data_IF_957934928457
#
_entry.id   IF_957934928457
#
_cell.length_a   1.000
_cell.length_b   1.000
_cell.length_c   1.000
_cell.angle_alpha   90.00
_cell.angle_beta   90.00
_cell.angle_gamma   90.00
#
_symmetry.space_group_name_H-M   'P 1'
#
loop_
_entity.id
_entity.type
_entity.pdbx_description
1 polymer ?
#
# COMPACT_ATOMS: atom_id res chain seq x y z
N UNK A 1 29.48 7.89 9.21
CA UNK A 1 29.70 7.36 10.80
C UNK A 1 28.37 6.66 11.15
N UNK A 2 28.37 5.70 10.86
CA UNK A 2 26.87 4.48 11.26
C UNK A 2 26.72 5.00 12.41
N UNK A 3 25.52 6.29 12.72
CA UNK A 3 24.71 6.04 13.98
C UNK A 3 23.83 4.49 14.23
N UNK A 4 24.30 3.58 15.05
CA UNK A 4 23.45 2.78 15.52
C UNK A 4 22.38 3.10 16.43
N UNK A 5 20.87 3.10 15.47
CA UNK A 5 19.79 3.31 15.58
C UNK A 5 19.41 2.33 16.89
N UNK A 6 20.30 2.43 18.13
CA UNK A 6 19.26 1.29 19.15
C UNK A 6 18.31 2.14 19.79
N UNK A 7 16.90 1.83 19.39
CA UNK A 7 15.28 2.48 19.34
C UNK A 7 14.73 1.55 20.41
N UNK A 8 15.59 0.71 21.31
CA UNK A 8 14.25 0.11 22.33
C UNK A 8 15.23 -1.07 23.45
N UNK A 9 16.38 -0.45 23.29
CA UNK A 9 17.61 -0.98 24.47
C UNK A 9 17.23 -1.02 26.15
N UNK A 10 16.48 0.14 26.42
CA UNK A 10 16.40 0.25 27.75
C UNK A 10 15.47 0.49 28.17
N UNK A 11 14.25 -0.06 28.34
CA UNK A 11 12.92 0.16 29.16
C UNK A 11 13.06 -0.39 30.79
N UNK A 12 14.08 -1.47 30.58
CA UNK A 12 13.82 -1.76 32.10
C UNK A 12 15.42 -2.51 32.34
N UNK A 13 16.58 -1.94 32.01
CA UNK A 13 17.73 -2.53 32.74
C UNK A 13 18.33 -1.75 33.49
N UNK A 14 17.45 -0.85 34.90
CA UNK A 14 17.60 0.10 35.60
C UNK A 14 17.08 -1.28 36.83
N UNK A 15 16.33 -1.69 36.67
CA UNK A 15 15.99 -2.52 37.75
C UNK A 15 16.43 -3.65 38.15
N UNK A 16 16.74 -4.67 36.88
CA UNK A 16 17.97 -5.62 37.12
C UNK A 16 18.90 -5.39 38.04
N UNK A 17 19.64 -3.99 37.84
CA UNK A 17 20.35 -4.06 38.37
C UNK A 17 21.10 -3.62 40.26
N UNK A 18 19.47 -3.59 40.33
CA UNK A 18 19.24 -3.69 41.43
C UNK A 18 19.43 -4.51 42.77
N UNK A 19 19.01 -6.09 42.25
CA UNK A 19 18.93 -7.44 42.71
C UNK A 19 20.31 -8.26 42.04
N UNK A 20 21.27 -7.68 41.06
CA UNK A 20 22.22 -8.74 41.07
C UNK A 20 23.36 -8.90 42.01
N UNK A 21 23.66 -9.71 42.41
CA UNK A 21 25.21 -9.74 43.55
C UNK A 21 26.18 -9.96 43.03
N UNK A 22 26.35 -9.19 42.22
CA UNK A 22 27.97 -9.35 41.07
C UNK A 22 28.85 -8.55 42.06
N UNK A 23 30.01 -8.31 42.40
CA UNK A 23 30.97 -8.02 42.93
C UNK A 23 31.75 -6.23 43.09
N UNK A 24 30.97 -6.11 41.69
CA UNK A 24 31.50 -4.36 41.02
C UNK A 24 30.69 -3.29 40.59
N UNK A 25 29.60 -3.12 41.61
CA UNK A 25 28.55 -2.12 41.62
C UNK A 25 28.50 -0.77 42.80
N UNK A 26 28.59 -0.08 41.94
CA UNK A 26 28.48 1.66 42.49
C UNK A 26 26.96 1.38 43.75
N UNK A 27 26.81 1.79 44.70
CA UNK A 27 25.79 1.48 45.93
C UNK A 27 25.04 2.64 45.57
N UNK A 28 23.39 1.81 45.63
CA UNK A 28 22.10 2.67 44.96
C UNK A 28 22.03 3.46 46.12
N UNK A 29 21.75 4.84 45.80
CA UNK A 29 20.97 5.52 47.14
C UNK A 29 19.75 5.70 47.34
N UNK A 30 19.38 5.80 48.28
CA UNK A 30 17.83 5.34 48.72
C UNK A 30 17.70 6.79 49.18
N UNK A 31 16.35 7.53 49.14
CA UNK A 31 15.83 8.45 49.69
C UNK A 31 14.27 8.10 49.77
N UNK A 32 13.80 8.96 51.01
CA UNK A 32 12.30 8.79 51.23
C UNK A 32 12.24 10.00 52.47
N UNK A 33 10.66 10.58 52.78
CA UNK A 33 10.31 11.18 53.36
C UNK A 33 9.89 10.26 55.10
N UNK A 34 9.75 9.12 55.20
CA UNK A 34 10.08 8.02 55.83
C UNK A 34 10.50 6.44 55.13
N UNK A 35 10.98 5.96 56.33
CA UNK A 35 11.42 4.41 56.04
C UNK A 35 10.87 3.57 57.21
N UNK A 36 9.97 2.00 56.42
CA UNK A 36 10.14 1.15 57.38
C UNK A 36 10.26 -0.29 57.15
N UNK A 37 10.83 -0.93 58.02
CA UNK A 37 11.32 -2.11 58.07
C UNK A 37 10.67 -2.98 59.01
N UNK A 38 9.95 -4.02 58.19
CA UNK A 38 9.19 -5.12 58.59
C UNK A 38 10.67 -5.91 58.74
N UNK A 39 10.91 -6.60 60.14
CA UNK A 39 12.41 -7.68 60.33
C UNK A 39 11.43 -8.85 59.93
N UNK A 40 10.27 -9.43 60.40
CA UNK A 40 9.65 -10.57 60.10
C UNK A 40 9.43 -10.94 58.82
N UNK A 41 8.66 -10.31 58.27
CA UNK A 41 8.42 -10.16 56.56
C UNK A 41 9.50 -9.63 55.77
N UNK A 42 10.85 -9.32 56.57
CA UNK A 42 11.99 -9.00 55.80
C UNK A 42 11.51 -7.58 54.20
N UNK A 43 10.25 -6.47 54.91
CA UNK A 43 9.83 -5.91 53.76
C UNK A 43 10.57 -4.75 54.22
N UNK A 44 10.80 -3.84 53.47
CA UNK A 44 11.65 -2.07 52.81
C UNK A 44 10.60 -2.06 53.15
N UNK A 45 10.04 -0.69 53.11
CA UNK A 45 8.91 0.51 52.75
C UNK A 45 9.55 1.59 52.45
N UNK A 46 10.15 2.55 51.74
CA UNK A 46 10.18 4.12 51.26
C UNK A 46 8.38 4.78 51.24
N UNK A 47 8.31 5.78 52.12
CA UNK A 47 6.90 6.52 52.05
C UNK A 47 7.24 7.83 51.84
N UNK A 48 6.79 8.70 50.84
CA UNK A 48 7.18 9.84 50.52
C UNK A 48 7.85 10.78 49.59
N UNK A 49 8.20 11.18 48.49
CA UNK A 49 9.09 11.65 47.74
C UNK A 49 9.91 10.36 47.54
N UNK A 50 10.02 9.12 47.57
CA UNK A 50 10.68 7.92 47.56
C UNK A 50 11.71 8.11 46.14
N UNK A 51 12.87 8.04 46.55
CA UNK A 51 13.89 8.13 44.86
C UNK A 51 15.08 7.01 45.65
N UNK A 52 15.31 6.33 44.36
CA UNK A 52 16.21 5.59 44.15
C UNK A 52 17.18 5.79 42.89
N UNK A 53 18.49 5.65 43.19
CA UNK A 53 18.95 6.09 42.21
C UNK A 53 20.62 5.47 42.28
N UNK A 54 21.19 4.92 41.14
CA UNK A 54 22.34 4.11 40.63
C UNK A 54 22.74 5.04 39.92
N UNK A 55 24.10 4.52 39.32
CA UNK A 55 25.16 4.35 37.89
C UNK A 55 24.04 4.79 36.60
N UNK A 56 23.05 4.08 36.21
CA UNK A 56 22.77 3.62 35.17
C UNK A 56 21.09 4.22 35.50
N UNK A 57 20.63 4.55 36.60
CA UNK A 57 19.22 5.42 36.45
C UNK A 57 18.44 5.97 37.21
N UNK A 58 17.52 6.66 37.59
CA UNK A 58 16.82 6.94 38.86
C UNK A 58 15.55 6.74 38.79
N UNK A 59 14.70 6.16 39.68
CA UNK A 59 13.25 5.92 40.11
C UNK A 59 12.92 6.60 41.24
N UNK A 60 11.42 7.12 41.03
CA UNK A 60 10.89 8.29 41.68
C UNK A 60 9.56 7.71 41.84
N UNK A 61 8.90 7.36 42.77
CA UNK A 61 7.50 7.34 43.40
C UNK A 61 6.64 7.64 44.75
N UNK A 62 5.68 7.71 44.84
CA UNK A 62 5.19 8.26 46.76
C UNK A 62 5.56 6.73 47.40
N UNK A 63 5.12 5.53 46.76
CA UNK A 63 5.71 4.39 47.57
C UNK A 63 6.65 3.16 46.82
N UNK A 64 7.48 3.24 47.87
CA UNK A 64 8.54 1.65 46.83
C UNK A 64 8.51 0.78 48.08
N UNK A 65 8.42 -0.50 47.71
CA UNK A 65 8.64 -1.36 48.95
C UNK A 65 9.30 -2.58 48.30
N UNK A 66 10.15 -3.28 48.70
CA UNK A 66 11.08 -4.18 48.61
C UNK A 66 10.88 -5.12 49.33
N UNK A 67 10.51 -6.49 48.69
CA UNK A 67 10.06 -7.94 49.62
C UNK A 67 11.66 -8.50 49.24
N UNK A 68 12.33 -8.92 50.64
CA UNK A 68 13.50 -9.19 50.70
C UNK A 68 13.74 -10.85 49.39
N UNK A 69 12.73 -11.70 50.00
CA UNK A 69 12.71 -13.42 50.57
C UNK A 69 11.82 -13.30 49.05
N UNK A 70 11.28 -12.96 48.45
CA UNK A 70 10.73 -13.18 46.74
C UNK A 70 11.46 -12.62 46.47
N UNK A 71 12.55 -11.13 46.21
CA UNK A 71 12.99 -10.32 45.65
C UNK A 71 11.81 -9.64 44.48
N UNK A 72 11.20 -9.34 45.28
CA UNK A 72 10.16 -8.65 44.52
C UNK A 72 10.17 -6.62 44.63
N UNK A 73 10.40 -6.09 43.93
CA UNK A 73 10.32 -4.40 43.93
C UNK A 73 9.02 -4.05 43.39
N UNK A 74 7.97 -3.14 44.23
CA UNK A 74 6.82 -2.29 43.69
C UNK A 74 7.30 -0.70 44.03
N UNK A 75 6.37 -0.14 43.11
CA UNK A 75 6.84 0.92 42.89
C UNK A 75 5.17 1.65 42.34
N UNK A 76 4.61 2.70 43.27
CA UNK A 76 3.27 2.80 43.57
C UNK A 76 3.20 4.93 43.63
N UNK A 77 1.89 5.04 43.20
CA UNK A 77 2.17 6.47 42.74
C UNK A 77 2.85 7.50 42.24
N UNK A 78 2.54 7.99 41.01
CA UNK A 78 3.72 8.80 40.27
C UNK A 78 5.08 8.35 39.72
N UNK A 79 5.29 7.00 39.35
CA UNK A 79 6.07 6.19 39.30
C UNK A 79 6.85 7.05 38.06
N UNK A 80 7.98 7.19 38.15
CA UNK A 80 9.02 7.62 37.02
C UNK A 80 9.87 7.10 37.02
N UNK A 81 10.74 6.29 35.90
CA UNK A 81 11.86 5.63 35.48
C UNK A 81 12.69 6.43 34.64
N UNK A 82 13.62 6.92 34.78
CA UNK A 82 14.73 7.40 34.09
C UNK A 82 16.05 6.76 33.88
N UNK A 83 16.14 6.48 32.30
CA UNK A 83 17.66 6.39 32.42
C UNK A 83 18.65 7.49 31.99
N UNK A 84 19.53 7.67 33.08
CA UNK A 84 20.74 7.93 32.19
C UNK A 84 21.62 7.63 31.33
N UNK A 85 21.38 6.80 30.66
CA UNK A 85 22.86 6.26 29.67
C UNK A 85 21.97 6.67 28.47
N UNK A 86 20.12 6.60 28.16
CA UNK A 86 19.98 7.40 26.29
C UNK A 86 18.74 8.11 26.92
N UNK A 87 18.60 8.83 28.27
CA UNK A 87 17.96 9.88 28.89
C UNK A 87 16.26 9.40 28.44
N UNK A 88 15.74 7.63 28.57
CA UNK A 88 14.59 7.44 28.00
C UNK A 88 13.94 7.44 29.28
N UNK A 89 12.66 7.87 29.42
CA UNK A 89 11.99 7.90 30.71
C UNK A 89 10.42 7.06 30.76
N UNK A 90 10.17 6.37 31.72
CA UNK A 90 9.00 5.80 32.10
C UNK A 90 8.12 6.45 32.99
N UNK A 91 6.93 6.47 32.84
CA UNK A 91 5.93 7.12 33.66
C UNK A 91 4.77 6.50 34.03
N UNK A 92 4.26 5.98 34.93
CA UNK A 92 3.31 5.03 35.18
C UNK A 92 2.49 4.89 36.44
N UNK A 93 1.41 4.97 37.06
CA UNK A 93 0.59 4.94 38.01
C UNK A 93 0.97 3.55 39.38
N UNK A 94 1.86 2.19 38.85
CA UNK A 94 2.48 1.23 39.57
C UNK A 94 3.22 0.71 38.17
N UNK A 95 4.76 0.01 39.19
CA UNK A 95 5.38 -0.88 38.46
C UNK A 95 5.69 -1.81 39.44
N UNK A 96 6.37 -2.98 38.75
CA UNK A 96 7.17 -3.72 39.80
C UNK A 96 7.66 -4.74 38.85
N UNK A 97 8.67 -5.25 39.77
CA UNK A 97 10.21 -5.91 38.88
C UNK A 97 10.35 -7.09 40.44
N UNK A 98 10.41 -8.61 39.70
CA UNK A 98 10.71 -9.80 40.33
C UNK A 98 12.30 -10.33 39.89
N UNK A 99 13.19 -9.67 40.76
CA UNK A 99 14.42 -10.12 40.90
C UNK A 99 14.76 -11.80 40.55
N UNK A 100 14.13 -12.65 40.91
CA UNK A 100 14.24 -14.08 40.54
C UNK A 100 13.65 -14.34 38.84
N UNK A 101 12.65 -14.08 38.46
CA UNK A 101 12.10 -14.11 37.04
C UNK A 101 12.72 -13.15 36.03
N UNK A 102 13.11 -12.13 36.79
CA UNK A 102 13.94 -10.88 35.71
C UNK A 102 12.72 -10.70 34.67
N UNK A 103 12.01 -10.43 35.09
CA UNK A 103 10.33 -9.83 35.04
C UNK A 103 10.21 -8.55 35.49
N UNK A 104 9.16 -7.49 34.70
CA UNK A 104 8.70 -6.31 34.89
C UNK A 104 7.86 -5.79 34.31
N UNK A 105 6.74 -5.05 34.86
CA UNK A 105 5.77 -4.48 34.18
C UNK A 105 5.37 -3.19 34.66
N UNK A 106 5.07 -2.43 34.23
CA UNK A 106 3.92 -0.83 34.29
C UNK A 106 2.77 -1.24 34.08
N UNK A 107 1.81 -0.59 34.71
CA UNK A 107 0.31 -0.30 34.71
C UNK A 107 0.05 1.13 35.06
N UNK A 108 -1.38 1.30 35.31
CA UNK A 108 -2.01 2.66 35.00
C UNK A 108 -1.46 3.53 33.64
N UNK A 109 -1.79 3.55 33.13
CA UNK A 109 -1.56 4.39 31.86
C UNK A 109 0.27 4.39 31.79
N UNK A 110 0.67 3.96 31.17
CA UNK A 110 2.10 3.54 31.05
C UNK A 110 2.65 4.47 29.88
N UNK A 111 3.55 5.10 30.29
CA UNK A 111 3.58 6.10 29.14
C UNK A 111 5.56 6.02 28.97
N UNK A 112 5.96 5.58 27.85
CA UNK A 112 7.39 5.45 27.80
C UNK A 112 7.73 6.53 26.73
N UNK A 113 8.79 7.33 27.10
CA UNK A 113 9.29 8.23 26.27
C UNK A 113 11.05 7.97 25.66
N UNK A 114 11.50 7.61 24.37
CA UNK A 114 12.88 8.06 24.23
C UNK A 114 12.86 9.22 23.13
N UNK A 115 14.05 10.19 23.86
CA UNK A 115 14.66 11.02 23.42
C UNK A 115 15.52 11.12 22.21
N UNK A 116 16.06 10.11 22.52
CA UNK A 116 17.41 9.45 21.88
C UNK A 116 16.90 9.30 20.17
N UNK A 117 15.55 8.24 20.39
CA UNK A 117 14.86 7.92 19.21
C UNK A 117 14.00 8.45 18.68
N UNK A 118 13.47 9.50 19.15
CA UNK A 118 11.87 10.44 19.47
C UNK A 118 10.95 9.74 19.20
N UNK A 119 10.75 8.64 20.60
CA UNK A 119 9.82 7.63 20.73
C UNK A 119 8.64 7.83 21.92
N UNK A 120 7.36 7.82 21.39
CA UNK A 120 6.40 7.60 22.49
C UNK A 120 5.48 6.66 22.32
N UNK A 121 5.42 5.98 23.41
CA UNK A 121 4.58 4.43 23.53
C UNK A 121 3.47 4.52 24.73
N UNK A 122 2.58 4.59 24.60
CA UNK A 122 1.04 5.00 25.52
C UNK A 122 0.52 3.60 25.50
N UNK A 123 0.03 2.83 26.51
CA UNK A 123 -0.78 1.88 26.34
C UNK A 123 -1.21 1.56 28.25
N UNK A 124 -1.94 0.57 28.01
CA UNK A 124 -2.72 0.24 29.51
C UNK A 124 -1.87 -0.67 30.61
N UNK A 125 -0.72 -1.14 29.73
CA UNK A 125 0.19 -2.02 30.34
C UNK A 125 1.60 -2.03 29.72
N UNK A 126 2.57 -2.28 30.39
CA UNK A 126 3.94 -2.24 29.10
C UNK A 126 4.55 -3.79 30.26
N UNK A 127 5.19 -4.92 29.64
CA UNK A 127 5.85 -5.79 29.86
C UNK A 127 7.64 -6.00 29.68
N UNK A 128 8.05 -6.14 30.09
CA UNK A 128 9.78 -6.86 29.69
C UNK A 128 9.80 -8.11 30.78
N UNK A 129 10.53 -9.02 29.94
CA UNK A 129 11.44 -10.27 30.22
C UNK A 129 12.71 -10.06 30.04
N UNK A 130 13.24 -10.06 30.81
CA UNK A 130 14.80 -10.00 30.38
C UNK A 130 15.87 -10.63 30.21
N UNK A 131 15.10 -12.01 30.70
CA UNK A 131 16.04 -13.17 30.34
C UNK A 131 16.20 -13.24 28.47
N UNK A 132 15.02 -12.53 28.08
CA UNK A 132 14.68 -12.48 26.26
C UNK A 132 14.87 -11.31 25.86
N UNK A 133 15.06 -10.62 24.46
CA UNK A 133 15.18 -9.51 23.82
C UNK A 133 13.77 -8.71 23.59
N UNK A 134 13.03 -9.04 24.38
CA UNK A 134 10.93 -8.91 24.17
C UNK A 134 10.89 -7.90 25.63
N UNK A 135 9.91 -6.67 24.60
CA UNK A 135 9.25 -5.90 24.93
C UNK A 135 7.97 -5.81 24.60
N UNK A 136 6.92 -5.71 25.56
CA UNK A 136 5.64 -5.57 24.86
C UNK A 136 4.65 -4.50 25.66
N UNK A 137 3.92 -3.78 24.98
CA UNK A 137 2.97 -3.29 25.44
C UNK A 137 1.92 -3.48 24.94
N UNK A 138 0.48 -3.12 25.95
CA UNK A 138 -0.70 -4.33 25.41
C UNK A 138 -1.87 -3.04 26.26
N UNK A 139 -3.18 -3.51 25.35
CA UNK A 139 -4.24 -2.84 24.94
C UNK A 139 -3.98 -1.22 25.12
N UNK A 140 -4.70 -0.83 24.33
CA UNK A 140 -4.65 0.93 23.75
C UNK A 140 -3.62 1.35 23.37
N UNK A 141 -2.40 0.60 22.74
CA UNK A 141 -1.46 0.88 22.25
C UNK A 141 -1.42 2.14 21.56
N UNK A 142 -0.32 3.19 21.52
CA UNK A 142 -0.40 4.28 20.53
C UNK A 142 1.00 4.82 20.71
N UNK A 143 1.46 4.81 19.76
CA UNK A 143 3.45 4.80 19.06
C UNK A 143 3.29 5.70 18.13
N UNK A 144 3.97 6.28 18.60
CA UNK A 144 4.56 8.23 18.12
C UNK A 144 5.95 8.14 17.75
N UNK A 145 6.04 8.37 16.36
CA UNK A 145 7.97 8.77 15.80
C UNK A 145 7.71 9.70 15.43
N UNK A 146 9.08 11.24 15.88
CA UNK A 146 8.88 11.95 14.77
C UNK A 146 10.80 11.59 14.43
N UNK A 147 10.39 11.23 13.11
CA UNK A 147 11.76 11.64 12.43
C UNK A 147 12.23 13.26 12.53
N UNK A 148 13.14 13.50 12.83
CA UNK A 148 13.77 15.09 12.70
C UNK A 148 14.64 15.03 11.38
N UNK A 149 14.78 14.60 10.67
CA UNK A 149 15.63 14.20 9.67
C UNK A 149 14.59 15.11 8.52
N UNK A 150 13.39 14.39 8.49
CA UNK A 150 12.04 14.69 7.44
C UNK A 150 11.32 15.53 7.96
N UNK A 151 11.43 15.72 9.44
CA UNK A 151 10.08 16.77 10.03
C UNK A 151 8.91 15.22 10.05
N UNK A 152 9.30 13.82 9.54
CA UNK A 152 7.85 12.98 9.24
C UNK A 152 7.17 12.76 10.33
N UNK A 153 6.27 12.72 10.87
CA UNK A 153 5.42 12.08 12.64
C UNK A 153 4.82 11.08 11.55
N UNK A 154 5.03 10.11 12.54
CA UNK A 154 4.63 8.87 12.35
C UNK A 154 3.57 8.29 13.72
N UNK A 155 2.54 8.22 13.17
CA UNK A 155 1.53 7.28 14.96
C UNK A 155 0.87 6.09 14.20
N UNK A 156 1.48 5.05 14.90
CA UNK A 156 0.95 3.68 15.23
C UNK A 156 -0.19 3.44 16.47
N UNK A 157 -1.45 2.82 16.24
CA UNK A 157 -2.40 2.20 17.26
C UNK A 157 -2.30 1.00 16.86
N UNK A 158 -2.62 0.18 18.42
CA UNK A 158 -2.77 -1.44 18.02
C UNK A 158 -3.08 -1.54 19.52
N UNK A 159 -3.67 -3.04 19.48
CA UNK A 159 -4.12 -3.83 20.75
C UNK A 159 -2.48 -3.88 21.69
N UNK A 160 -1.60 -4.81 20.59
CA UNK A 160 -0.44 -5.24 21.09
C UNK A 160 0.66 -4.49 20.27
N UNK A 161 1.81 -4.19 20.98
CA UNK A 161 2.91 -3.63 20.31
C UNK A 161 4.15 -4.89 20.81
N UNK A 162 4.74 -5.51 20.20
CA UNK A 162 5.64 -6.15 20.38
C UNK A 162 6.92 -5.96 20.14
N UNK A 163 8.27 -6.03 20.65
CA UNK A 163 9.65 -5.09 20.03
C UNK A 163 10.80 -6.20 20.60
N UNK A 164 11.28 -6.80 19.35
CA UNK A 164 12.55 -7.37 19.76
C UNK A 164 13.49 -6.79 19.35
N UNK A 165 14.58 -6.55 20.57
CA UNK A 165 15.73 -5.63 20.60
C UNK A 165 17.03 -6.02 20.16
N UNK A 166 16.99 -7.43 19.90
CA UNK A 166 18.50 -8.11 19.22
C UNK A 166 17.75 -7.52 16.80
N UNK A 167 16.95 -7.99 16.74
CA UNK A 167 16.38 -8.34 15.64
C UNK A 167 15.77 -6.35 14.90
N UNK A 168 15.30 -5.98 16.17
CA UNK A 168 15.10 -4.49 16.09
C UNK A 168 13.82 -4.33 14.80
N UNK A 169 12.58 -5.31 15.00
CA UNK A 169 11.74 -6.03 14.16
C UNK A 169 10.22 -5.12 15.56
N UNK A 170 9.81 -4.48 15.18
CA UNK A 170 7.82 -3.96 16.21
C UNK A 170 6.94 -4.81 15.39
N UNK A 171 6.44 -5.11 15.73
CA UNK A 171 5.23 -6.26 15.62
C UNK A 171 3.74 -5.57 16.30
N UNK A 172 3.15 -5.09 15.45
CA UNK A 172 1.77 -4.68 16.06
C UNK A 172 0.51 -5.95 15.39
N UNK A 173 -0.39 -6.17 16.37
CA UNK A 173 -1.50 -7.01 16.41
C UNK A 173 -2.49 -6.46 17.15
N UNK A 174 -4.24 -6.66 16.51
CA UNK A 174 -5.07 -5.93 16.81
C UNK A 174 -5.36 -4.65 16.17
N UNK A 175 -6.12 -5.00 15.18
CA UNK A 175 -6.42 -4.16 14.06
C UNK A 175 -5.50 -2.89 13.96
N UNK A 176 -3.95 -2.99 13.70
CA UNK A 176 -3.49 -2.10 13.62
C UNK A 176 -3.16 -1.30 12.43
N UNK A 177 -3.04 0.27 12.86
CA UNK A 177 -3.19 1.28 11.79
C UNK A 177 -1.86 2.00 12.21
N UNK A 178 -1.29 2.70 10.87
CA UNK A 178 -0.06 3.22 10.83
C UNK A 178 -0.30 4.80 9.75
N UNK A 179 -0.02 5.94 10.56
CA UNK A 179 -0.52 6.77 9.56
C UNK A 179 1.03 7.65 9.59
N UNK A 180 1.60 7.79 8.61
CA UNK A 180 2.48 8.75 7.92
C UNK A 180 2.36 10.01 7.08
N UNK A 181 2.10 11.17 7.81
CA UNK A 181 1.47 12.54 6.92
C UNK A 181 0.01 12.18 6.74
N UNK A 182 -0.17 12.19 5.45
CA UNK A 182 -1.67 11.73 5.09
C UNK A 182 -1.71 10.03 4.21
N UNK A 183 -0.87 9.42 4.50
CA UNK A 183 -0.80 7.70 4.05
C UNK A 183 -1.12 7.48 5.15
N UNK A 184 -2.10 6.01 5.03
CA UNK A 184 -2.14 5.04 5.68
C UNK A 184 -2.08 3.69 5.63
N UNK A 185 -1.80 2.91 6.62
CA UNK A 185 -1.56 1.30 6.60
C UNK A 185 -2.39 0.62 7.77
N UNK A 186 -2.92 -0.57 7.28
CA UNK A 186 -3.73 -1.40 8.26
C UNK A 186 -3.75 -2.64 7.55
N UNK A 187 -4.23 -3.54 8.42
CA UNK A 187 -4.11 -4.94 8.49
C UNK A 187 -4.57 -5.81 9.86
N UNK A 188 -4.27 -7.14 9.63
CA UNK A 188 -4.40 -7.64 10.90
C UNK A 188 -3.03 -7.52 11.47
N UNK A 189 -1.93 -8.13 11.31
CA UNK A 189 -0.42 -8.04 11.41
C UNK A 189 0.26 -7.25 10.79
N UNK A 190 0.72 -5.87 11.38
CA UNK A 190 2.31 -5.19 11.07
C UNK A 190 3.55 -5.38 11.91
N UNK A 191 4.30 -5.67 10.78
CA UNK A 191 5.50 -5.57 11.59
C UNK A 191 6.43 -4.78 10.57
N UNK A 192 7.10 -3.96 11.61
CA UNK A 192 8.51 -3.06 10.88
C UNK A 192 9.78 -3.11 11.31
N UNK A 193 10.62 -3.46 10.73
CA UNK A 193 12.31 -3.38 11.06
C UNK A 193 12.76 -2.49 10.69
N UNK A 194 13.22 -1.19 11.80
CA UNK A 194 13.96 -0.42 11.63
C UNK A 194 14.97 -0.48 11.47
N UNK A 195 15.98 -1.85 10.87
CA UNK A 195 17.13 -1.78 10.50
C UNK A 195 17.06 -1.49 9.21
N UNK A 196 16.08 -1.68 8.01
CA UNK A 196 16.46 -1.82 6.96
C UNK A 196 15.14 -1.35 6.71
N UNK A 197 14.40 -0.19 7.12
CA UNK A 197 13.25 0.30 7.21
C UNK A 197 11.94 -0.05 6.72
N UNK A 198 11.55 -1.34 6.64
CA UNK A 198 10.72 -2.36 5.66
C UNK A 198 9.29 -2.72 6.63
N UNK A 199 8.69 -1.67 6.07
CA UNK A 199 6.65 -2.21 6.48
C UNK A 199 6.78 -3.41 5.73
N UNK A 200 6.26 -4.62 6.96
CA UNK A 200 5.35 -5.80 6.27
C UNK A 200 4.05 -6.19 6.86
N UNK A 201 2.98 -6.09 6.02
CA UNK A 201 1.18 -5.89 6.32
C UNK A 201 0.95 -7.43 6.12
N UNK A 202 0.67 -8.18 6.93
CA UNK A 202 0.03 -9.39 6.80
C UNK A 202 -1.67 -9.52 6.94
N UNK A 203 -2.49 -10.20 6.35
CA UNK A 203 -3.94 -10.46 6.51
C UNK A 203 -4.60 -9.23 6.06
N UNK A 204 -4.94 -9.38 4.94
CA UNK A 204 -6.09 -8.50 4.47
C UNK A 204 -5.30 -7.09 4.32
N UNK A 205 -3.80 -6.72 4.09
CA UNK A 205 -3.20 -5.65 3.79
C UNK A 205 -4.12 -4.38 2.87
N UNK A 206 -3.73 -2.47 3.60
CA UNK A 206 -4.55 -1.79 2.92
C UNK A 206 -3.82 -0.94 3.23
N UNK A 207 -3.38 -0.24 1.90
CA UNK A 207 -2.65 0.97 1.85
C UNK A 207 -3.83 2.17 1.16
N UNK A 208 -3.53 3.27 1.89
CA UNK A 208 -4.24 4.45 1.74
C UNK A 208 -3.10 5.56 1.05
N UNK A 209 -3.12 5.81 -0.25
CA UNK A 209 -2.28 6.58 -0.73
C UNK A 209 -2.56 8.26 -1.05
N UNK A 210 -2.21 9.22 -0.55
CA UNK A 210 -3.17 10.58 -0.75
C UNK A 210 -2.29 10.71 -2.54
N UNK A 211 -3.10 10.89 -3.08
CA UNK A 211 -2.94 11.75 -4.32
C UNK A 211 -2.66 13.76 -3.81
N UNK A 212 -1.26 14.24 -4.29
CA UNK A 212 -0.79 15.33 -4.07
C UNK A 212 -1.49 16.69 -4.39
N UNK A 213 -2.36 16.04 -5.63
CA UNK A 213 -3.11 17.35 -6.64
C UNK A 213 -4.11 17.69 -6.54
N UNK A 214 -4.75 17.16 -5.07
CA UNK A 214 -6.03 17.42 -4.69
C UNK A 214 -6.23 18.33 -3.35
N UNK A 215 -5.20 18.44 -2.46
CA UNK A 215 -5.13 19.47 -1.37
C UNK A 215 -5.73 20.45 -1.05
N UNK A 216 -6.83 20.57 -0.85
CA UNK A 216 -7.38 22.02 -0.42
C UNK A 216 -7.41 21.55 1.29
N UNK A 217 -6.34 21.91 1.94
CA UNK A 217 -6.53 22.45 3.63
C UNK A 217 -7.97 23.36 4.23
N UNK A 218 -8.59 22.41 4.76
CA UNK A 218 -9.40 23.00 5.51
C UNK A 218 -10.90 22.37 5.45
N UNK A 219 -11.56 21.49 5.02
CA UNK A 219 -12.66 20.40 4.92
C UNK A 219 -12.72 19.02 5.30
N UNK A 220 -12.84 18.93 6.68
CA UNK A 220 -13.54 18.05 7.53
C UNK A 220 -14.59 18.01 6.82
N UNK A 221 -14.96 17.25 6.14
CA UNK A 221 -16.18 16.60 5.79
C UNK A 221 -16.47 15.24 6.79
N UNK A 222 -17.00 15.07 7.54
CA UNK A 222 -17.64 13.65 8.19
C UNK A 222 -18.38 12.61 6.76
N UNK A 223 -17.54 11.58 6.38
CA UNK A 223 -18.31 10.78 5.71
C UNK A 223 -17.45 9.88 4.71
N UNK A 224 -18.25 8.74 4.23
CA UNK A 224 -17.36 8.05 3.43
C UNK A 224 -16.43 8.46 1.97
N UNK A 225 -16.86 10.15 1.68
CA UNK A 225 -16.46 11.07 0.39
C UNK A 225 -15.17 11.49 1.13
N UNK A 226 -14.15 10.84 2.25
CA UNK A 226 -12.84 11.32 2.75
C UNK A 226 -12.09 10.81 1.91
N UNK A 227 -12.60 9.60 1.62
CA UNK A 227 -11.57 8.35 0.26
C UNK A 227 -11.57 8.97 -0.75
N UNK A 228 -11.97 9.75 -1.52
CA UNK A 228 -12.16 10.33 -2.82
C UNK A 228 -10.76 10.60 -4.07
N UNK A 229 -9.91 11.03 -2.53
CA UNK A 229 -8.29 11.49 -3.15
C UNK A 229 -7.50 10.69 -2.70
N UNK A 230 -7.83 9.36 -2.33
CA UNK A 230 -6.60 8.36 -1.96
C UNK A 230 -6.94 7.46 -3.32
N UNK A 231 -5.55 6.98 -3.81
CA UNK A 231 -5.13 5.55 -4.29
C UNK A 231 -5.42 4.75 -3.47
N UNK A 232 -6.05 3.64 -3.19
CA UNK A 232 -6.26 2.22 -2.39
C UNK A 232 -5.55 1.21 -2.88
N UNK A 233 -4.25 0.44 -2.53
CA UNK A 233 -3.65 -0.83 -3.23
C UNK A 233 -4.61 -1.61 -1.66
N UNK A 234 -5.32 -2.84 -2.00
CA UNK A 234 -5.54 -3.72 -1.13
C UNK A 234 -4.45 -5.22 -1.32
N UNK A 235 -3.90 -6.10 -0.61
CA UNK A 235 -3.58 -7.41 -1.13
C UNK A 235 -3.34 -8.03 0.00
N UNK A 236 -3.22 -9.75 0.26
CA UNK A 236 -2.90 -10.28 1.06
C UNK A 236 -1.64 -10.34 2.09
N UNK A 237 -1.24 -10.40 1.26
CA UNK A 237 0.34 -9.25 2.17
C UNK A 237 1.30 -7.97 1.33
N UNK A 238 1.65 -7.23 2.32
CA UNK A 238 1.84 -5.81 1.29
C UNK A 238 3.33 -5.87 2.09
N UNK A 239 3.93 -5.40 1.07
CA UNK A 239 5.60 -5.35 1.61
C UNK A 239 5.72 -3.62 1.13
N UNK A 240 6.34 -2.78 2.21
CA UNK A 240 6.99 -1.62 1.66
C UNK A 240 8.22 -1.20 2.11
N UNK A 241 9.09 -1.16 1.34
CA UNK A 241 10.65 -1.04 1.08
C UNK A 241 10.90 0.81 1.25
N UNK A 242 11.69 0.88 2.70
CA UNK A 242 12.09 2.15 2.76
C UNK A 242 11.09 2.75 3.24
N UNK A 243 10.24 2.42 3.99
CA UNK A 243 8.69 3.18 4.41
C UNK A 243 9.41 4.63 4.98
N UNK A 244 10.40 4.81 5.99
CA UNK A 244 10.72 6.04 6.38
C UNK A 244 11.44 6.92 5.43
N UNK A 245 11.06 6.84 4.22
CA UNK A 245 11.89 7.44 2.96
C UNK A 245 13.32 8.21 3.36
N UNK A 246 14.19 7.30 3.20
CA UNK A 246 15.51 8.10 2.89
C UNK A 246 15.55 9.01 2.03
N UNK A 247 16.73 10.51 1.88
CA UNK A 247 16.78 11.27 0.91
C UNK A 247 17.19 10.52 -0.38
N UNK A 248 16.27 10.79 -1.51
CA UNK A 248 16.80 10.10 -2.73
C UNK A 248 16.32 8.40 -3.09
N UNK A 249 16.02 7.92 -2.32
CA UNK A 249 15.38 6.68 -2.18
C UNK A 249 14.05 6.67 -2.62
N UNK A 250 13.74 6.22 -3.75
CA UNK A 250 11.95 5.72 -3.90
C UNK A 250 11.03 4.63 -2.81
N UNK A 251 10.47 4.81 -2.43
CA UNK A 251 9.61 4.18 -2.11
C UNK A 251 8.79 2.52 -2.44
N UNK A 252 9.07 1.68 -2.42
CA UNK A 252 8.88 0.61 -3.28
C UNK A 252 7.89 -0.28 -2.38
N UNK A 253 6.52 -0.84 -3.55
CA UNK A 253 5.46 -1.44 -2.35
C UNK A 253 5.17 -2.42 -3.68
N UNK A 254 5.51 -4.11 -2.46
CA UNK A 254 5.49 -5.11 -3.38
C UNK A 254 3.87 -5.62 -2.92
N UNK A 255 3.15 -5.52 -3.07
CA UNK A 255 1.82 -6.34 -3.00
C UNK A 255 1.69 -8.26 -3.34
N UNK A 256 1.24 -8.86 -2.64
CA UNK A 256 1.06 -10.63 -3.01
C UNK A 256 -0.18 -10.94 -2.43
N UNK A 257 -1.18 -11.48 -3.93
CA UNK A 257 -1.91 -12.31 -3.62
C UNK A 257 -3.04 -11.61 -3.69
N UNK A 258 -4.33 -11.58 -4.43
CA UNK A 258 -5.65 -11.04 -4.48
C UNK A 258 -5.14 -9.62 -4.71
N UNK A 259 -4.42 -9.41 -5.22
CA UNK A 259 -3.96 -7.55 -5.10
C UNK A 259 -5.26 -6.79 -5.82
N UNK A 260 -5.84 -5.89 -5.57
CA UNK A 260 -6.63 -4.91 -5.80
C UNK A 260 -6.25 -3.40 -5.75
N UNK A 261 -6.22 -2.66 -6.95
CA UNK A 261 -5.61 -1.16 -7.09
C UNK A 261 -6.85 -0.53 -6.97
N UNK A 262 -6.93 0.28 -6.25
CA UNK A 262 -8.50 1.43 -6.74
C UNK A 262 -7.43 2.84 -6.89
N UNK A 263 -7.97 3.20 -8.25
CA UNK A 263 -7.42 5.42 -8.48
C UNK A 263 -8.52 5.95 -8.60
N UNK A 264 -8.87 6.23 -7.94
CA UNK A 264 -10.12 7.19 -7.77
C UNK A 264 -10.42 7.93 -8.62
N UNK A 265 -9.34 9.12 -9.11
CA UNK A 265 -9.70 9.94 -10.05
C UNK A 265 -10.18 9.27 -11.79
N UNK A 266 -9.30 8.50 -11.82
CA UNK A 266 -9.68 8.14 -13.17
C UNK A 266 -10.89 6.55 -13.07
N UNK A 267 -11.44 6.61 -12.31
CA UNK A 267 -12.96 5.46 -12.46
C UNK A 267 -12.02 4.42 -12.13
N UNK A 268 -11.20 4.07 -11.82
CA UNK A 268 -9.92 2.56 -12.60
C UNK A 268 -9.69 2.06 -11.20
N UNK A 269 -9.87 0.22 -11.90
CA UNK A 269 -9.73 -0.73 -10.96
C UNK A 269 -9.00 -1.97 -11.40
N UNK A 270 -7.28 -1.92 -10.73
CA UNK A 270 -6.58 -2.84 -11.53
C UNK A 270 -6.54 -3.92 -10.08
N UNK A 271 -6.66 -5.31 -11.17
CA UNK A 271 -6.74 -5.99 -10.21
C UNK A 271 -5.08 -7.41 -10.66
N UNK A 272 -4.79 -8.22 -9.84
CA UNK A 272 -3.95 -9.00 -10.45
C UNK A 272 -3.61 -9.71 -9.12
N UNK A 273 -2.59 -11.01 -9.31
CA UNK A 273 -1.68 -11.99 -7.98
C UNK A 273 -0.30 -10.91 -7.58
N UNK A 274 0.19 -10.47 -8.36
CA UNK A 274 1.61 -9.70 -7.71
C UNK A 274 2.13 -8.24 -8.07
N UNK A 275 2.03 -7.45 -7.26
CA UNK A 275 2.16 -5.99 -7.90
C UNK A 275 3.49 -5.15 -7.03
N UNK A 276 4.17 -4.74 -7.94
CA UNK A 276 5.67 -3.83 -7.95
C UNK A 276 5.01 -2.45 -8.13
N UNK A 277 5.54 -1.11 -7.03
CA UNK A 277 4.55 0.06 -7.60
C UNK A 277 5.77 1.29 -6.62
N UNK A 278 6.12 2.12 -7.68
CA UNK A 278 7.36 2.59 -7.12
C UNK A 278 6.33 4.27 -6.65
N UNK A 279 6.57 4.08 -5.81
CA UNK A 279 5.22 5.14 -5.19
C UNK A 279 5.61 6.66 -5.48
N UNK A 280 6.55 7.15 -5.30
CA UNK A 280 7.27 8.68 -5.56
C UNK A 280 6.86 8.95 -7.28
N UNK A 281 7.38 7.80 -7.91
CA UNK A 281 7.38 7.70 -9.69
C UNK A 281 5.92 7.37 -9.87
N UNK A 282 4.77 7.37 -9.15
CA UNK A 282 3.49 6.79 -9.67
C UNK A 282 4.33 5.61 -10.71
N UNK A 283 4.99 4.86 -11.13
CA UNK A 283 5.19 3.67 -11.68
C UNK A 283 4.80 2.14 -10.95
N UNK A 284 4.47 1.65 -11.84
CA UNK A 284 3.64 -0.01 -11.36
C UNK A 284 3.77 -0.67 -12.79
N UNK A 285 4.00 -1.99 -12.43
CA UNK A 285 4.15 -3.12 -12.78
C UNK A 285 2.89 -4.62 -12.03
N UNK A 286 2.23 -5.00 -12.66
CA UNK A 286 0.95 -5.86 -12.53
C UNK A 286 1.05 -6.79 -12.90
N UNK A 287 1.39 -8.34 -12.01
CA UNK A 287 1.57 -9.77 -12.83
C UNK A 287 0.58 -10.60 -12.48
N UNK A 288 0.61 -11.93 -13.18
CA UNK A 288 0.02 -12.84 -12.28
C UNK A 288 -2.03 -12.71 -13.10
N UNK A 289 -2.62 -12.92 -13.98
CA UNK A 289 -3.65 -12.72 -14.23
C UNK A 289 -4.43 -11.17 -14.17
N UNK A 290 -3.52 -10.07 -14.54
CA UNK A 290 -3.52 -8.86 -14.51
C UNK A 290 -4.81 -8.51 -15.25
N UNK A 291 -5.50 -7.46 -14.70
CA UNK A 291 -6.96 -6.83 -15.84
C UNK A 291 -7.17 -5.22 -14.80
N UNK A 292 -7.33 -4.65 -16.11
CA UNK A 292 -8.04 -3.05 -15.76
C UNK A 292 -9.81 -3.08 -15.92
N UNK A 293 -10.18 -2.49 -15.26
CA UNK A 293 -11.45 -2.08 -15.33
C UNK A 293 -11.94 -0.57 -15.53
N UNK A 294 -12.80 -0.18 -16.28
CA UNK A 294 -13.04 1.40 -16.63
C UNK A 294 -14.07 1.56 -16.33
N UNK A 295 -15.20 1.57 -15.01
CA UNK A 295 -16.23 1.66 -15.31
C UNK A 295 -17.31 2.36 -15.55
N UNK A 296 -17.07 3.93 -15.45
CA UNK A 296 -17.83 4.67 -16.43
C UNK A 296 -17.52 4.77 -17.96
N UNK A 297 -16.19 3.75 -18.58
CA UNK A 297 -16.30 3.57 -19.88
C UNK A 297 -16.87 2.13 -20.31
N UNK A 298 -17.37 1.43 -19.80
CA UNK A 298 -17.36 0.22 -20.16
C UNK A 298 -16.64 -1.04 -20.57
N UNK A 299 -15.26 -0.66 -20.26
CA UNK A 299 -14.34 -1.35 -20.69
C UNK A 299 -13.46 -1.81 -19.37
N UNK A 300 -13.39 -3.21 -19.95
CA UNK A 300 -12.35 -4.34 -19.32
C UNK A 300 -11.26 -4.63 -20.27
N UNK A 301 -9.92 -4.56 -19.55
CA UNK A 301 -9.07 -5.44 -20.53
C UNK A 301 -8.14 -6.36 -19.48
N UNK A 302 -7.42 -7.40 -19.98
CA UNK A 302 -6.82 -8.09 -19.65
C UNK A 302 -5.51 -8.18 -20.72
N UNK A 303 -4.18 -9.29 -20.16
CA UNK A 303 -3.07 -9.29 -20.19
C UNK A 303 -2.33 -10.14 -19.39
N UNK A 304 -0.87 -10.76 -19.61
CA UNK A 304 0.19 -11.23 -18.97
C UNK A 304 0.45 -10.67 -18.03
N UNK A 305 0.87 -9.34 -18.35
CA UNK A 305 1.27 -8.38 -16.93
C UNK A 305 0.74 -6.95 -17.87
N UNK A 306 1.13 -6.08 -16.79
CA UNK A 306 0.54 -4.43 -16.81
C UNK A 306 1.52 -3.84 -16.41
N UNK A 307 1.75 -2.77 -17.54
CA UNK A 307 2.64 -1.76 -17.14
C UNK A 307 2.01 -0.21 -16.68
N UNK A 308 1.89 0.28 -15.65
CA UNK A 308 1.33 1.97 -15.30
C UNK A 308 2.46 2.79 -15.17
N UNK A 309 2.14 3.69 -15.61
CA UNK A 309 2.94 5.37 -16.05
C UNK A 309 2.56 6.27 -15.30
N UNK A 310 3.13 7.22 -14.48
CA UNK A 310 2.61 8.59 -14.64
C UNK A 310 3.52 9.73 -15.21
N UNK A 311 2.99 10.70 -16.04
CA UNK A 311 4.09 11.45 -16.39
C UNK A 311 4.94 12.33 -14.88
N UNK A 312 6.10 12.08 -15.49
CA UNK A 312 6.72 13.37 -13.88
C UNK A 312 6.96 14.80 -14.50
N UNK A 313 6.72 14.96 -15.38
CA UNK A 313 6.28 16.82 -15.45
C UNK A 313 4.91 17.19 -15.53
N UNK A 314 4.05 16.28 -16.05
CA UNK A 314 2.80 16.83 -16.28
C UNK A 314 1.48 16.56 -15.49
N UNK A 315 1.99 15.35 -14.40
CA UNK A 315 1.55 14.78 -13.03
C UNK A 315 0.35 14.10 -13.81
N UNK A 316 -0.17 13.92 -14.77
CA UNK A 316 -1.27 13.52 -15.44
C UNK A 316 -1.24 11.67 -15.79
N UNK A 317 -2.34 11.26 -15.53
CA UNK A 317 -1.68 10.01 -16.36
C UNK A 317 -1.57 9.39 -17.84
N UNK A 318 -0.66 9.16 -17.99
CA UNK A 318 -0.07 9.01 -19.68
C UNK A 318 -0.31 7.19 -20.28
N UNK A 319 0.17 6.43 -19.70
CA UNK A 319 -0.16 4.86 -20.34
C UNK A 319 -0.17 4.36 -19.68
N UNK A 320 -1.37 2.89 -19.72
CA UNK A 320 -1.45 1.83 -19.33
C UNK A 320 -1.34 1.16 -20.44
N UNK A 321 -0.15 0.21 -20.62
CA UNK A 321 0.54 -0.85 -21.61
C UNK A 321 0.18 -2.09 -20.57
N UNK A 322 -0.69 -3.09 -21.73
CA UNK A 322 -0.58 -4.87 -21.48
C UNK A 322 0.24 -5.37 -22.76
N UNK A 323 0.60 -6.40 -21.80
CA UNK A 323 2.07 -6.96 -22.21
C UNK A 323 1.45 -8.23 -22.85
N UNK A 324 1.20 -8.99 -24.19
CA UNK A 324 1.39 -10.40 -24.32
C UNK A 324 -0.52 -10.69 -24.39
N UNK A 325 -1.02 -11.70 -24.68
CA UNK A 325 -2.54 -12.28 -25.33
C UNK A 325 -3.76 -11.32 -24.26
N UNK A 326 -3.26 -9.95 -25.04
CA UNK A 326 -3.80 -8.92 -24.63
C UNK A 326 -5.19 -9.40 -25.21
N UNK A 327 -6.56 -8.75 -24.38
CA UNK A 327 -8.18 -9.08 -24.72
C UNK A 327 -8.40 -7.63 -23.75
N UNK A 328 -9.40 -6.79 -24.95
CA UNK A 328 -9.64 -5.34 -24.55
C UNK A 328 -11.89 -5.67 -24.66
N UNK A 329 -11.98 -5.78 -24.11
CA UNK A 329 -14.40 -6.01 -23.54
C UNK A 329 -14.46 -4.27 -23.36
N UNK A 330 -15.31 -3.97 -24.69
CA UNK A 330 -15.73 -3.14 -24.11
C UNK A 330 -17.74 -3.69 -24.38
N UNK A 331 -18.15 -3.89 -23.17
CA UNK A 331 -19.45 -3.70 -23.26
C UNK A 331 -20.27 -3.23 -23.77
N UNK A 332 -20.52 -1.71 -23.81
CA UNK A 332 -21.53 -1.12 -24.12
C UNK A 332 -21.94 -1.13 -25.59
N UNK A 333 -20.71 -1.53 -26.54
CA UNK A 333 -20.59 -1.46 -27.76
C UNK A 333 -20.33 -3.02 -28.27
N UNK A 334 -20.47 -4.03 -27.71
CA UNK A 334 -20.43 -5.66 -28.19
C UNK A 334 -18.88 -5.72 -28.85
N UNK A 335 -18.07 -5.15 -28.42
CA UNK A 335 -16.85 -5.05 -29.25
C UNK A 335 -15.90 -5.55 -28.20
N UNK A 336 -14.91 -6.73 -28.75
CA UNK A 336 -13.80 -6.97 -28.59
C UNK A 336 -12.75 -7.11 -29.41
N UNK A 337 -11.55 -6.58 -28.74
CA UNK A 337 -10.37 -6.82 -29.74
C UNK A 337 -8.97 -7.68 -29.13
N UNK A 338 -8.40 -8.30 -29.69
CA UNK A 338 -7.43 -9.28 -29.33
C UNK A 338 -6.07 -8.92 -29.67
N UNK A 339 -5.01 -8.81 -28.97
CA UNK A 339 -3.85 -8.70 -29.74
C UNK A 339 -2.38 -9.03 -28.77
N UNK A 340 -1.17 -8.72 -29.26
CA UNK A 340 -0.10 -8.81 -28.37
C UNK A 340 0.39 -7.61 -27.38
N UNK A 341 0.31 -6.42 -27.61
CA UNK A 341 0.64 -4.85 -26.99
C UNK A 341 -1.26 -4.26 -27.21
N UNK A 342 -1.72 -3.79 -25.88
CA UNK A 342 -2.51 -2.70 -25.64
C UNK A 342 -1.87 -1.69 -25.38
N UNK A 343 -2.11 -0.06 -25.90
CA UNK A 343 -2.09 0.89 -25.36
C UNK A 343 -3.26 1.63 -24.94
N UNK A 344 -3.73 1.57 -23.76
CA UNK A 344 -4.43 2.41 -23.14
C UNK A 344 -4.05 4.47 -22.81
N UNK A 345 -4.51 5.24 -23.75
CA UNK A 345 -4.52 6.49 -22.77
C UNK A 345 -5.09 7.15 -22.20
N UNK A 346 -5.56 7.14 -21.12
CA UNK A 346 -6.45 7.97 -20.34
C UNK A 346 -7.08 9.32 -21.07
N UNK A 347 -6.38 9.64 -21.03
CA UNK A 347 -6.01 11.32 -21.42
C UNK A 347 -7.12 11.65 -22.73
N UNK A 348 -6.24 10.87 -23.78
CA UNK A 348 -7.24 10.64 -25.22
C UNK A 348 -7.65 10.34 -25.30
N UNK A 349 -8.25 9.03 -24.35
CA UNK A 349 -9.60 7.77 -24.48
C UNK A 349 -9.58 6.92 -25.51
N UNK A 350 -8.00 7.26 -25.93
CA UNK A 350 -7.85 6.28 -27.35
C UNK A 350 -7.20 4.63 -26.64
N UNK A 351 -7.78 3.72 -26.99
CA UNK A 351 -6.68 2.30 -26.51
C UNK A 351 -6.56 1.73 -28.46
N UNK A 352 -5.38 1.41 -28.16
CA UNK A 352 -4.30 1.42 -29.78
C UNK A 352 -3.77 -0.04 -29.63
N UNK A 353 -4.31 -1.17 -30.15
CA UNK A 353 -3.71 -2.46 -30.37
C UNK A 353 -2.68 -2.57 -31.56
N UNK A 354 -1.67 -3.49 -31.23
CA UNK A 354 -0.89 -3.94 -32.06
C UNK A 354 -0.43 -5.72 -31.92
N UNK A 355 0.37 -5.82 -32.93
CA UNK A 355 0.68 -7.62 -32.95
C UNK A 355 -0.54 -8.17 -33.32
N UNK A 356 -0.55 -8.20 -34.59
CA UNK A 356 -1.91 -9.06 -35.50
C UNK A 356 -2.65 -9.10 -34.62
N UNK A 357 -3.59 -7.30 -34.57
CA UNK A 357 -4.85 -7.92 -33.52
C UNK A 357 -6.20 -7.90 -34.60
N UNK A 358 -6.74 -8.44 -33.80
CA UNK A 358 -8.26 -9.13 -33.91
C UNK A 358 -9.18 -8.23 -33.49
N UNK A 359 -9.96 -7.73 -34.36
CA UNK A 359 -11.39 -7.18 -33.56
C UNK A 359 -12.69 -8.08 -34.20
N UNK A 360 -13.35 -8.42 -33.18
CA UNK A 360 -14.98 -9.08 -33.11
C UNK A 360 -15.82 -8.02 -32.83
N UNK A 361 -16.74 -7.91 -34.05
CA UNK A 361 -18.25 -6.99 -33.51
C UNK A 361 -18.78 -7.53 -33.79
N UNK A 362 -20.42 -6.95 -33.07
CA UNK A 362 -21.32 -7.63 -32.76
C UNK A 362 -21.32 -8.74 -32.73
N UNK A 363 -21.02 -9.55 -31.72
CA UNK A 363 -21.38 -10.69 -30.79
C UNK A 363 -20.66 -11.73 -31.61
N UNK A 364 -19.36 -11.11 -32.30
CA UNK A 364 -18.81 -11.94 -33.00
C UNK A 364 -19.45 -12.06 -34.65
N UNK A 365 -20.44 -11.55 -34.88
CA UNK A 365 -20.53 -11.68 -36.62
C UNK A 365 -19.58 -10.96 -37.61
N UNK A 366 -19.23 -9.90 -37.27
CA UNK A 366 -17.92 -9.35 -37.88
C UNK A 366 -16.81 -9.68 -37.38
N UNK A 367 -15.66 -10.01 -38.39
CA UNK A 367 -14.37 -9.96 -37.76
C UNK A 367 -13.39 -9.45 -38.49
N UNK A 368 -12.90 -8.11 -37.70
CA UNK A 368 -12.02 -7.41 -38.58
C UNK A 368 -10.00 -7.72 -38.21
N UNK A 369 -9.34 -7.95 -38.98
CA UNK A 369 -7.91 -8.42 -38.93
C UNK A 369 -7.34 -6.98 -39.52
N UNK A 370 -6.10 -6.37 -38.67
CA UNK A 370 -5.01 -5.82 -39.50
C UNK A 370 -3.44 -5.76 -38.83
N UNK A 371 -2.44 -5.04 -38.98
CA UNK A 371 -1.41 -4.19 -38.28
C UNK A 371 -1.61 -3.49 -37.36
N UNK A 372 -2.48 -2.60 -37.06
CA UNK A 372 -3.26 -1.46 -35.75
C UNK A 372 -4.38 -1.55 -35.77
N UNK A 373 -5.27 -1.41 -34.99
CA UNK A 373 -6.40 -0.85 -34.56
C UNK A 373 -5.97 0.27 -33.18
N UNK A 374 -6.77 1.18 -33.35
CA UNK A 374 -7.25 2.28 -32.43
C UNK A 374 -8.96 2.19 -32.23
N UNK A 375 -9.41 2.17 -31.03
CA UNK A 375 -10.36 2.52 -30.43
C UNK A 375 -11.12 3.87 -30.03
N UNK A 376 -11.90 4.59 -30.56
CA UNK A 376 -12.11 5.91 -29.87
C UNK A 376 -13.13 5.53 -29.13
N UNK A 377 -13.39 5.57 -27.77
CA UNK A 377 -14.53 6.03 -26.79
C UNK A 377 -15.24 6.67 -27.19
N UNK A 378 -15.45 8.16 -26.87
CA UNK A 378 -15.58 9.31 -27.54
C UNK A 378 -16.74 9.43 -28.78
N UNK A 379 -15.96 8.73 -29.69
CA UNK A 379 -16.44 8.73 -30.82
C UNK A 379 -17.54 7.47 -31.66
N UNK A 380 -17.38 6.76 -30.54
CA UNK A 380 -17.51 5.57 -30.68
C UNK A 380 -17.55 4.56 -32.10
N UNK A 381 -16.12 4.32 -32.68
CA UNK A 381 -15.33 4.14 -33.57
C UNK A 381 -14.15 3.23 -33.29
N UNK A 382 -14.42 2.38 -33.77
CA UNK A 382 -12.78 1.44 -34.70
C UNK A 382 -12.09 1.63 -35.56
N UNK A 383 -10.86 1.93 -35.61
CA UNK A 383 -10.58 2.33 -37.03
C UNK A 383 -9.40 1.39 -36.70
N UNK A 384 -8.79 0.22 -38.31
CA UNK A 384 -8.16 -0.65 -38.43
C UNK A 384 -7.45 -0.03 -39.75
N UNK A 385 -5.75 -0.59 -39.35
CA UNK A 385 -4.77 0.51 -40.63
C UNK A 385 -3.93 -0.74 -40.75
N UNK A 386 -3.50 -0.95 -42.02
CA UNK A 386 -2.56 -1.89 -42.43
C UNK A 386 -3.22 -2.99 -43.00
N UNK A 387 -2.91 -3.39 -44.16
CA UNK A 387 -3.68 -4.88 -44.61
C UNK A 387 -5.05 -5.13 -44.30
N UNK A 388 -6.17 -4.21 -43.94
CA UNK A 388 -7.56 -4.98 -43.36
C UNK A 388 -7.82 -6.02 -43.95
N UNK A 389 -8.42 -7.09 -43.33
CA UNK A 389 -9.50 -8.06 -44.00
C UNK A 389 -10.42 -8.08 -42.79
N UNK A 390 -11.29 -8.73 -43.55
CA UNK A 390 -13.17 -8.14 -42.88
C UNK A 390 -13.75 -9.31 -43.26
N UNK A 391 -14.14 -10.21 -42.22
CA UNK A 391 -14.89 -11.37 -42.50
C UNK A 391 -16.25 -11.37 -41.43
N UNK A 392 -17.07 -12.03 -42.34
CA UNK A 392 -18.41 -12.21 -41.62
C UNK A 392 -18.89 -13.32 -42.44
N UNK A 393 -20.14 -13.83 -41.80
CA UNK A 393 -20.80 -14.91 -42.26
C UNK A 393 -21.00 -15.34 -44.42
N UNK A 394 -21.28 -13.82 -44.82
CA UNK A 394 -21.60 -13.77 -45.59
C UNK A 394 -20.61 -12.83 -47.00
N UNK A 395 -19.74 -12.75 -46.54
CA UNK A 395 -19.06 -11.08 -46.77
C UNK A 395 -17.18 -11.35 -46.63
N UNK A 396 -16.38 -10.81 -46.96
CA UNK A 396 -14.86 -10.78 -47.23
C UNK A 396 -14.91 -9.60 -47.66
N UNK A 397 -13.61 -8.74 -46.91
CA UNK A 397 -13.17 -7.63 -47.58
C UNK A 397 -11.68 -7.07 -47.47
N UNK A 398 -11.17 -6.41 -48.32
CA UNK A 398 -9.30 -6.20 -48.11
C UNK A 398 -9.71 -4.59 -48.16
N UNK A 399 -9.06 -4.07 -47.62
CA UNK A 399 -8.40 -2.52 -48.09
C UNK A 399 -7.24 -2.64 -46.99
N UNK A 400 -6.56 -0.88 -47.45
CA UNK A 400 -6.16 -0.29 -46.61
C UNK A 400 -6.12 -0.11 -45.19
N UNK A 401 -7.30 1.08 -44.87
CA UNK A 401 -7.72 0.63 -44.02
C UNK A 401 -9.25 0.57 -43.50
N UNK A 402 -9.52 0.17 -42.30
CA UNK A 402 -10.90 0.20 -42.34
C UNK A 402 -11.60 0.97 -41.03
N UNK A 403 -12.75 1.41 -41.02
CA UNK A 403 -13.30 2.25 -39.83
C UNK A 403 -14.88 1.66 -39.78
N UNK A 404 -15.10 1.08 -38.47
CA UNK A 404 -16.04 0.69 -37.65
C UNK A 404 -16.50 2.24 -36.88
N UNK A 405 -17.93 1.98 -37.04
CA UNK A 405 -18.94 3.58 -36.43
C UNK A 405 -20.33 2.56 -35.72
N UNK A 406 -20.22 2.02 -34.49
CA UNK A 406 -20.94 1.58 -33.82
C UNK A 406 -21.97 1.90 -34.08
N UNK A 407 -22.69 3.40 -33.33
CA UNK A 407 -23.71 4.08 -33.20
C UNK A 407 -24.89 3.85 -34.60
N UNK A 408 -23.77 3.87 -36.03
CA UNK A 408 -24.56 3.99 -37.18
C UNK A 408 -24.52 2.31 -37.97
N UNK A 409 -23.42 1.61 -36.94
CA UNK A 409 -23.78 -0.21 -37.74
C UNK A 409 -23.29 0.03 -39.14
N UNK A 410 -22.14 0.68 -39.40
CA UNK A 410 -21.59 0.64 -40.57
C UNK A 410 -19.92 0.65 -40.90
N UNK A 411 -19.43 -0.37 -41.45
CA UNK A 411 -17.94 -0.69 -41.85
C UNK A 411 -17.76 0.07 -42.93
N UNK A 412 -16.90 0.89 -42.86
CA UNK A 412 -16.05 2.36 -44.18
C UNK A 412 -14.76 1.35 -44.51
N UNK A 413 -14.26 1.23 -45.92
CA UNK A 413 -13.64 0.49 -46.29
C UNK A 413 -13.33 1.86 -47.21
N UNK A 414 -11.51 1.91 -46.87
CA UNK A 414 -10.97 3.03 -48.00
C UNK A 414 -9.66 2.64 -47.99
N UNK A 415 -8.76 3.39 -49.03
CA UNK A 415 -7.30 3.50 -49.40
C UNK A 415 -7.21 2.63 -50.85
N UNK A 416 -5.74 1.99 -50.55
CA UNK A 416 -5.44 1.68 -51.81
C UNK A 416 -6.67 0.03 -52.30
N UNK A 417 -7.28 0.81 -53.35
CA UNK A 417 -8.41 -0.73 -54.00
C UNK A 417 -8.98 -0.92 -53.35
N UNK A 418 -10.10 -0.86 -52.50
CA UNK A 418 -10.73 -1.49 -51.43
C UNK A 418 -11.70 -2.43 -52.44
N UNK A 419 -12.20 -3.93 -51.96
CA UNK A 419 -12.80 -4.69 -52.19
C UNK A 419 -13.73 -5.41 -51.36
N UNK A 420 -15.14 -5.69 -52.03
CA UNK A 420 -15.57 -6.13 -50.61
C UNK A 420 -16.59 -7.37 -51.54
N UNK A 421 -16.54 -8.68 -51.69
CA UNK A 421 -17.00 -9.79 -52.11
C UNK A 421 -18.46 -10.23 -50.96
N UNK A 422 -19.30 -10.28 -51.61
CA UNK A 422 -20.81 -10.95 -51.28
C UNK A 422 -21.33 -11.94 -51.56
N UNK A 423 -21.47 -13.09 -51.33
CA UNK A 423 -21.73 -14.05 -52.46
C UNK A 423 -20.85 -14.13 -53.65
N UNK A 424 -21.33 -14.17 -54.79
CA UNK A 424 -20.45 -14.40 -55.87
C UNK A 424 -20.39 -12.98 -56.26
N UNK A 425 -20.67 -11.85 -55.83
CA UNK A 425 -20.73 -10.87 -56.36
C UNK A 425 -18.95 -9.73 -55.64
N UNK A 426 -18.71 -8.70 -56.30
CA UNK A 426 -17.20 -8.30 -56.08
C UNK A 426 -17.69 -6.58 -56.45
N UNK A 427 -18.08 -5.63 -55.50
CA UNK A 427 -18.02 -4.42 -55.57
C UNK A 427 -16.13 -3.82 -55.32
N UNK A 428 -15.64 -2.94 -55.90
CA UNK A 428 -14.32 -2.64 -55.80
C UNK A 428 -14.49 -0.86 -55.82
N UNK A 429 -13.86 -0.30 -55.48
CA UNK A 429 -13.91 1.40 -55.32
C UNK A 429 -12.86 1.68 -55.04
N UNK A 430 -12.79 3.60 -54.41
CA UNK A 430 -12.03 4.40 -53.96
C UNK A 430 -12.46 4.16 -51.97
N UNK A 431 -13.78 3.97 -52.24
CA UNK A 431 -14.37 4.03 -50.73
C UNK A 431 -15.78 2.84 -50.92
N UNK A 432 -15.55 2.08 -50.01
CA UNK A 432 -16.81 1.30 -49.85
C UNK A 432 -17.12 1.30 -48.13
N UNK A 433 -18.77 1.70 -48.33
CA UNK A 433 -19.81 1.57 -47.34
C UNK A 433 -20.25 0.36 -47.15
N UNK A 434 -20.27 -0.52 -45.85
CA UNK A 434 -21.01 -1.70 -45.82
C UNK A 434 -22.21 -1.28 -44.44
N UNK A 435 -23.27 -1.43 -44.39
CA UNK A 435 -24.20 -1.32 -43.30
C UNK A 435 -25.03 -2.65 -42.85
N UNK A 436 -24.21 -2.63 -41.93
CA UNK A 436 -24.98 -4.15 -41.08
C UNK A 436 -26.16 -4.87 -41.07
N UNK A 437 -26.62 -3.86 -40.87
CA UNK A 437 -27.98 -4.32 -40.42
C UNK A 437 -29.06 -4.40 -41.58
N UNK A 438 -28.35 -3.78 -42.35
CA UNK A 438 -29.70 -3.54 -44.01
C UNK A 438 -29.14 -4.29 -44.56
N UNK A 439 -27.46 -4.93 -44.78
CA UNK A 439 -26.50 -5.37 -45.51
C UNK A 439 -26.83 -4.60 -47.16
N UNK A 440 -27.07 -3.28 -46.82
CA UNK A 440 -26.45 -2.48 -48.23
C UNK A 440 -24.97 -2.23 -48.50
N UNK A 441 -24.49 -2.37 -49.41
CA UNK A 441 -23.41 -1.52 -50.31
C UNK A 441 -23.68 -0.32 -50.91
N UNK A 442 -22.51 0.71 -50.20
CA UNK A 442 -22.43 2.03 -50.97
C UNK A 442 -21.02 1.92 -51.92
N UNK A 443 -20.97 1.96 -52.63
CA UNK A 443 -19.24 2.19 -53.57
C UNK A 443 -19.16 3.46 -54.07
N UNK A 444 -17.95 4.11 -53.90
CA UNK A 444 -17.81 5.47 -54.23
C UNK A 444 -16.41 5.14 -55.54
N UNK A 445 -16.46 5.90 -56.32
CA UNK A 445 -15.36 5.93 -57.54
C UNK A 445 -15.15 4.37 -57.95
N UNK A 446 -16.03 3.81 -58.55
CA UNK A 446 -16.48 1.94 -58.65
C UNK A 446 -15.73 1.88 -59.66
N UNK A 447 -15.10 0.45 -59.96
CA UNK A 447 -14.78 -0.33 -61.28
C UNK A 447 -15.07 -1.87 -60.66
N UNK A 448 -16.25 -2.22 -61.23
CA UNK A 448 -16.95 -3.12 -60.85
C UNK A 448 -17.32 -4.60 -62.16
N UNK A 449 -16.98 -5.63 -62.32
CA UNK A 449 -17.66 -6.71 -62.41
C UNK A 449 -19.08 -6.91 -62.10
N UNK A 450 -20.17 -6.56 -62.51
CA UNK A 450 -21.34 -7.25 -61.91
C UNK A 450 -21.93 -8.43 -62.72
N UNK A 451 -21.83 -9.49 -62.14
CA UNK A 451 -22.29 -10.70 -62.57
C UNK A 451 -23.69 -11.00 -63.11
N UNK A 452 -24.29 -11.30 -64.24
CA UNK A 452 -25.03 -11.01 -65.28
C UNK A 452 -26.31 -12.29 -64.51
#
# INVERSE_FOLDING_TARGET
>A
MKKNNKIFILLFIIVSSLFSQSETRSPSRRSADKFTYDNKGQVFQYTGNSKMEDSSAIITSHVMTFYKETEIATFSGNVRLYSKTNGSTINAGYASYDGKTKYAYARNKPILRSTTNNVTIRSSYMERDFNTPMAKAISNVHLTHIDKENDKKTDGYADELSYNMDTQVSVLKGNPRLYQGNDRIEGEILEYNSKISEANVMGRGKIYILQTNNYVEGTKTNNESQFSNYNIVTADRIVVNDYAGKDGQTRTLYAYGNVTAYFYEENMILKGGYVEYEIENEHMYMYQEPSVRIPNRGIIAFGEWIEYKKDGESNQFKDIIFHNDVVLVDYDESLSLEGELLHLDPDTKIATISGEPCAYVEDRSIKIISVTMQMFNDDEKLRANGDVFVESKDMNSRSAWATYFDRRKYLRLWGETPYLKQGESIVRGREIKYYIETEKIEAYGVSGEIPE
#
